data_IF_678426007878
#
_entry.id   IF_678426007878
#
_cell.length_a   1.000
_cell.length_b   1.000
_cell.length_c   1.000
_cell.angle_alpha   90.00
_cell.angle_beta   90.00
_cell.angle_gamma   90.00
#
_symmetry.space_group_name_H-M   'P 1'
#
loop_
_entity.id
_entity.type
_entity.pdbx_description
1 polymer ?
#
# COMPACT_ATOMS: atom_id res chain seq x y z
N UNK A 1 35.89 45.08 6.89
CA UNK A 1 34.96 43.92 7.08
C UNK A 1 34.83 43.54 5.52
N UNK A 2 35.06 42.46 4.72
CA UNK A 2 34.52 42.30 3.25
C UNK A 2 33.77 41.01 3.88
N UNK A 3 32.54 41.20 3.56
CA UNK A 3 31.57 39.38 3.25
C UNK A 3 31.76 38.55 2.08
N UNK A 4 32.53 37.98 2.18
CA UNK A 4 32.42 37.25 1.31
C UNK A 4 31.11 36.45 0.43
N UNK A 5 30.66 36.44 -0.49
CA UNK A 5 29.23 36.02 -1.40
C UNK A 5 29.69 34.64 -1.70
N UNK A 6 28.98 33.96 -0.90
CA UNK A 6 29.43 32.39 -0.95
C UNK A 6 28.18 32.37 -2.23
N UNK A 7 29.11 32.03 -3.39
CA UNK A 7 28.39 31.99 -4.85
C UNK A 7 27.04 30.70 -4.13
N UNK A 8 25.67 31.01 -4.34
CA UNK A 8 25.25 29.94 -4.38
C UNK A 8 25.04 29.52 -6.05
N UNK A 9 25.21 27.70 -6.08
CA UNK A 9 25.22 27.47 -7.24
C UNK A 9 23.83 26.75 -7.94
N UNK A 10 23.16 27.78 -8.20
CA UNK A 10 21.82 26.82 -8.28
C UNK A 10 22.02 25.80 -9.68
N UNK A 11 21.96 24.76 -9.88
CA UNK A 11 22.23 24.32 -10.34
C UNK A 11 20.89 23.69 -11.03
N UNK A 12 19.97 23.97 -11.91
CA UNK A 12 18.63 23.54 -12.83
C UNK A 12 18.82 22.58 -13.33
N UNK A 13 18.94 21.01 -13.39
CA UNK A 13 19.11 20.17 -14.15
C UNK A 13 17.32 20.07 -14.70
N UNK A 14 17.16 21.11 -15.86
CA UNK A 14 16.26 21.64 -16.85
C UNK A 14 15.73 19.93 -17.56
N UNK A 15 16.23 19.04 -17.64
CA UNK A 15 15.62 17.48 -18.32
C UNK A 15 14.47 16.54 -17.58
N UNK A 16 14.72 16.40 -16.42
CA UNK A 16 13.66 15.90 -15.57
C UNK A 16 12.93 16.51 -14.58
N UNK A 17 11.98 17.50 -14.98
CA UNK A 17 11.25 18.04 -14.22
C UNK A 17 9.62 17.37 -13.93
N UNK A 18 9.42 16.93 -12.84
CA UNK A 18 8.06 16.69 -11.84
C UNK A 18 7.21 18.07 -12.04
N UNK A 19 5.94 19.04 -12.71
CA UNK A 19 5.50 19.29 -12.52
C UNK A 19 4.45 19.26 -10.75
N UNK A 20 5.56 19.20 -10.28
CA UNK A 20 4.73 19.77 -8.41
C UNK A 20 4.08 20.88 -8.54
N UNK A 21 2.71 21.02 -8.31
CA UNK A 21 1.57 22.25 -8.27
C UNK A 21 2.29 23.30 -7.28
N UNK A 22 3.17 24.41 -7.63
CA UNK A 22 3.54 25.34 -7.00
C UNK A 22 4.63 25.16 -5.45
N UNK A 23 4.42 24.11 -4.86
CA UNK A 23 5.04 24.09 -4.12
C UNK A 23 6.52 23.36 -4.10
N UNK A 24 7.04 24.31 -4.29
CA UNK A 24 9.04 24.24 -4.62
C UNK A 24 9.14 24.48 -2.60
N UNK A 25 9.95 23.28 -2.05
CA UNK A 25 10.73 23.21 -1.18
C UNK A 25 12.19 23.50 -1.72
N UNK A 26 13.36 24.51 -1.47
CA UNK A 26 14.79 24.26 -1.74
C UNK A 26 15.33 23.48 -0.60
N UNK A 27 15.58 22.27 -1.40
CA UNK A 27 16.20 21.68 -0.18
C UNK A 27 17.84 21.84 -0.73
N UNK A 28 18.68 22.79 -0.61
CA UNK A 28 19.82 22.96 -0.69
C UNK A 28 20.53 21.71 -0.62
N UNK A 29 21.04 21.19 -1.93
CA UNK A 29 22.04 20.32 -1.98
C UNK A 29 23.57 19.54 -1.20
N UNK A 30 22.90 19.22 -0.08
CA UNK A 30 23.72 18.53 0.34
C UNK A 30 23.69 17.47 1.50
N UNK A 31 23.72 16.04 0.79
CA UNK A 31 23.11 14.98 0.84
C UNK A 31 22.53 14.09 0.43
N UNK A 32 22.66 13.49 -1.01
CA UNK A 32 22.14 12.04 -1.28
C UNK A 32 22.08 11.32 -0.86
N UNK A 33 22.07 10.98 0.63
CA UNK A 33 22.43 10.46 1.66
C UNK A 33 21.07 9.45 1.85
N UNK A 34 19.95 10.42 1.98
CA UNK A 34 18.31 10.38 2.85
C UNK A 34 17.61 9.68 0.98
N UNK A 35 17.69 8.05 0.88
CA UNK A 35 16.57 7.99 0.15
C UNK A 35 15.32 8.17 -0.65
N UNK A 36 14.59 8.58 0.60
CA UNK A 36 13.50 9.79 0.48
C UNK A 36 13.35 10.72 -0.71
N UNK A 37 14.77 11.58 -0.29
CA UNK A 37 14.73 12.88 -0.65
C UNK A 37 14.87 12.62 -2.13
N UNK A 38 16.47 11.47 -2.83
CA UNK A 38 15.98 10.87 -4.20
C UNK A 38 15.14 10.04 -4.77
N UNK A 39 13.82 9.73 -3.99
CA UNK A 39 12.92 9.09 -4.49
C UNK A 39 12.00 10.48 -4.84
N UNK A 40 11.35 11.57 -3.82
CA UNK A 40 11.16 12.50 -4.01
C UNK A 40 11.65 13.53 -5.13
N UNK A 41 12.78 13.67 -5.70
CA UNK A 41 13.63 14.29 -6.79
C UNK A 41 13.95 13.69 -7.78
N UNK A 42 13.82 11.89 -8.24
CA UNK A 42 13.79 11.85 -9.15
C UNK A 42 12.90 11.15 -10.35
N UNK A 43 12.36 11.01 -10.90
CA UNK A 43 11.93 10.50 -12.48
C UNK A 43 11.34 9.34 -12.00
N UNK A 44 10.27 9.23 -12.69
CA UNK A 44 9.38 7.75 -12.24
C UNK A 44 10.00 7.02 -13.14
N UNK A 45 10.32 7.02 -14.72
CA UNK A 45 11.30 6.31 -15.46
C UNK A 45 12.62 6.04 -14.54
N UNK A 46 13.38 6.35 -13.83
CA UNK A 46 14.46 6.63 -13.38
C UNK A 46 14.81 5.80 -12.54
N UNK A 47 13.54 5.82 -11.53
CA UNK A 47 13.57 4.93 -10.32
C UNK A 47 12.99 3.90 -10.30
N UNK A 48 12.17 3.55 -11.93
CA UNK A 48 11.81 2.47 -12.21
C UNK A 48 12.74 1.33 -13.00
N UNK A 49 13.77 2.09 -13.55
CA UNK A 49 15.33 1.32 -13.83
C UNK A 49 15.64 0.74 -12.85
N UNK A 50 16.14 1.89 -11.58
CA UNK A 50 16.72 1.90 -11.03
C UNK A 50 16.43 0.48 -10.03
N UNK A 51 14.47 0.78 -9.71
CA UNK A 51 14.11 -0.62 -9.19
C UNK A 51 14.29 -2.01 -10.02
N UNK A 52 14.45 -1.89 -11.28
CA UNK A 52 14.60 -3.01 -12.06
C UNK A 52 16.00 -3.67 -11.68
N UNK A 53 17.00 -3.03 -11.56
CA UNK A 53 18.56 -3.79 -11.10
C UNK A 53 18.94 -3.48 -10.02
N UNK A 54 17.93 -2.49 -8.95
CA UNK A 54 18.73 -2.95 -7.53
C UNK A 54 17.29 -2.98 -7.07
N UNK A 55 17.49 -4.86 -6.41
CA UNK A 55 16.63 -5.51 -5.36
C UNK A 55 15.87 -4.55 -4.27
N UNK A 56 17.49 -3.86 -3.37
CA UNK A 56 16.87 -3.33 -2.71
C UNK A 56 16.34 -2.21 -2.56
N UNK A 57 16.13 -1.24 -3.61
CA UNK A 57 15.53 0.35 -4.01
C UNK A 57 14.04 -0.56 -4.72
N UNK A 58 13.72 -1.72 -4.83
CA UNK A 58 12.29 -2.06 -5.13
C UNK A 58 11.87 -2.65 -3.97
N UNK A 59 12.83 -3.03 -2.95
CA UNK A 59 12.46 -3.37 -1.56
C UNK A 59 11.75 -1.96 -1.08
N UNK A 60 12.03 -0.70 -1.25
CA UNK A 60 12.07 0.40 -0.71
C UNK A 60 10.57 1.01 -0.95
N UNK A 61 10.45 0.49 -2.17
CA UNK A 61 8.85 0.95 -3.11
C UNK A 61 7.87 0.25 -2.89
N UNK A 62 8.07 -0.91 -2.98
CA UNK A 62 7.02 -2.13 -3.18
C UNK A 62 6.70 -3.06 -2.14
N UNK A 63 7.81 -2.87 -1.11
CA UNK A 63 8.07 -4.29 0.52
C UNK A 63 8.21 -5.50 0.05
N UNK A 64 8.52 -5.66 -1.32
CA UNK A 64 9.33 -7.27 -1.18
C UNK A 64 10.13 -7.37 -2.01
N UNK A 65 11.17 -7.92 -2.06
CA UNK A 65 11.98 -8.50 -2.40
C UNK A 65 11.68 -9.51 -3.77
N UNK A 66 12.55 -9.39 -4.95
CA UNK A 66 11.99 -10.54 -6.32
C UNK A 66 13.18 -10.20 -7.46
N UNK A 67 13.06 -11.43 -8.49
CA UNK A 67 14.00 -11.23 -9.53
C UNK A 67 14.09 -10.31 -10.33
N UNK A 68 14.56 -10.24 -11.03
CA UNK A 68 15.28 -8.86 -12.37
C UNK A 68 13.89 -9.03 -13.33
N UNK A 69 13.53 -10.41 -13.63
CA UNK A 69 12.63 -10.78 -14.56
C UNK A 69 10.88 -10.31 -14.20
N UNK A 70 10.98 -10.25 -12.86
CA UNK A 70 9.59 -10.23 -11.73
C UNK A 70 9.29 -8.82 -11.85
N UNK A 71 10.41 -8.44 -10.77
CA UNK A 71 10.62 -6.88 -11.32
C UNK A 71 10.15 -5.99 -12.43
N UNK A 72 10.93 -6.00 -13.10
CA UNK A 72 10.50 -5.74 -15.06
C UNK A 72 8.67 -6.12 -15.20
N UNK A 73 8.30 -7.19 -14.55
CA UNK A 73 6.56 -7.62 -15.13
C UNK A 73 6.04 -6.95 -14.20
N UNK A 74 6.29 -6.42 -12.79
CA UNK A 74 5.21 -5.27 -12.05
C UNK A 74 5.62 -4.59 -12.48
N UNK A 75 6.43 -3.99 -13.02
CA UNK A 75 6.48 -1.86 -13.67
C UNK A 75 6.26 -2.16 -14.12
N UNK A 76 5.78 -3.16 -15.38
CA UNK A 76 5.20 -2.83 -16.55
C UNK A 76 3.82 -3.01 -16.19
N UNK A 77 3.78 -3.60 -15.55
CA UNK A 77 2.06 -4.37 -15.02
C UNK A 77 1.39 -2.72 -14.51
N UNK A 78 2.24 -2.12 -13.67
CA UNK A 78 2.35 -0.92 -12.85
C UNK A 78 1.60 0.32 -14.25
N UNK A 79 2.12 0.19 -15.13
CA UNK A 79 2.37 1.20 -16.23
C UNK A 79 1.27 1.00 -17.43
N UNK A 80 1.12 -0.10 -17.43
CA UNK A 80 -0.15 -0.38 -18.37
C UNK A 80 -1.77 -0.57 -17.59
N UNK A 81 -1.78 -0.46 -16.38
CA UNK A 81 -2.77 0.05 -15.18
C UNK A 81 -2.76 1.16 -14.72
N UNK A 82 -1.72 2.14 -14.87
CA UNK A 82 -1.51 3.39 -14.68
C UNK A 82 -1.60 3.18 -12.68
N UNK A 83 -1.19 2.29 -12.11
CA UNK A 83 -0.81 1.91 -11.13
C UNK A 83 -0.13 3.01 -10.25
N UNK A 84 -0.81 3.33 -9.11
CA UNK A 84 -0.03 3.77 -7.99
C UNK A 84 0.95 3.31 -7.46
N UNK A 85 2.00 3.27 -6.95
CA UNK A 85 3.00 2.44 -6.27
C UNK A 85 2.47 1.91 -4.51
N UNK A 86 1.83 2.53 -4.46
CA UNK A 86 1.21 2.16 -2.71
C UNK A 86 -0.16 1.16 -3.61
N UNK A 87 -0.60 0.99 -4.21
CA UNK A 87 -1.62 0.18 -4.87
C UNK A 87 -0.71 -0.51 -5.54
N UNK A 88 0.15 -0.95 -6.25
CA UNK A 88 0.99 -2.09 -6.43
C UNK A 88 1.89 -3.11 -5.26
N UNK A 89 2.16 -1.81 -3.93
CA UNK A 89 2.42 -2.29 -2.65
C UNK A 89 1.45 -2.99 -2.03
N UNK A 90 0.12 -2.59 -2.17
CA UNK A 90 -1.15 -3.30 -1.27
C UNK A 90 -1.41 -4.47 -2.90
N UNK A 91 -1.75 -5.00 -3.65
CA UNK A 91 -1.92 -5.93 -4.18
C UNK A 91 -0.63 -6.55 -4.12
N UNK A 92 0.61 -6.46 -3.84
CA UNK A 92 1.46 -7.46 -3.48
C UNK A 92 1.89 -8.29 -2.15
N UNK A 93 0.93 -7.14 -1.14
CA UNK A 93 0.87 -7.75 0.57
C UNK A 93 -0.51 -8.25 0.33
N UNK A 94 -1.30 -8.04 -0.14
CA UNK A 94 -2.80 -8.92 -0.48
C UNK A 94 -3.22 -10.02 -1.27
N UNK A 95 -1.86 -10.26 -1.86
CA UNK A 95 -1.79 -11.48 -2.91
C UNK A 95 -3.00 -10.90 -4.71
N UNK A 96 -2.85 -10.16 -4.60
CA UNK A 96 -3.72 -9.30 -5.64
C UNK A 96 -3.08 -9.52 -7.16
N UNK A 97 -1.55 -9.57 -7.02
CA UNK A 97 -0.79 -9.77 -7.77
C UNK A 97 -0.05 -11.03 -7.34
N UNK A 98 -0.42 -11.90 -8.06
CA UNK A 98 0.33 -13.70 -8.36
C UNK A 98 1.61 -13.86 -8.48
N UNK A 99 2.54 -13.46 -8.28
CA UNK A 99 4.14 -14.29 -8.58
C UNK A 99 4.17 -15.01 -8.79
N UNK A 100 4.06 -16.03 -9.34
CA UNK A 100 4.31 -17.48 -9.95
C UNK A 100 6.24 -17.71 -9.86
N UNK A 101 6.76 -18.29 -8.93
CA UNK A 101 8.44 -18.06 -8.61
C UNK A 101 8.97 -19.05 -9.55
N UNK A 102 8.43 -20.10 -9.87
CA UNK A 102 9.12 -21.24 -10.85
C UNK A 102 8.89 -21.03 -12.07
N UNK A 103 7.89 -20.01 -12.45
CA UNK A 103 7.78 -19.53 -14.24
C UNK A 103 8.04 -17.90 -14.43
N UNK A 104 8.75 -17.34 -13.71
CA UNK A 104 8.57 -16.00 -13.20
C UNK A 104 7.84 -15.39 -14.24
N UNK A 105 6.74 -15.68 -13.46
CA UNK A 105 5.27 -14.68 -13.94
C UNK A 105 4.63 -14.55 -13.63
N UNK A 106 4.03 -12.59 -13.99
CA UNK A 106 3.08 -12.42 -12.69
C UNK A 106 1.61 -11.93 -13.73
N UNK A 107 0.75 -12.48 -12.90
CA UNK A 107 -0.57 -12.52 -13.25
C UNK A 107 -1.37 -11.53 -12.27
N UNK A 108 -2.18 -10.73 -12.54
CA UNK A 108 -3.29 -10.25 -11.81
C UNK A 108 -4.41 -11.44 -11.72
N UNK A 109 -4.16 -11.43 -9.97
CA UNK A 109 -5.77 -12.51 -9.48
C UNK A 109 -6.68 -11.60 -9.55
N UNK A 110 -7.55 -12.29 -10.37
CA UNK A 110 -8.67 -11.21 -10.11
C UNK A 110 -9.95 -12.79 -9.54
N UNK A 111 -10.13 -13.09 -8.49
CA UNK A 111 -10.81 -14.23 -7.73
C UNK A 111 -12.22 -13.36 -7.42
N UNK A 112 -12.69 -13.90 -7.80
CA UNK A 112 -14.33 -13.40 -7.37
C UNK A 112 -14.66 -14.27 -6.10
N UNK A 113 -13.95 -15.19 -6.21
CA UNK A 113 -14.54 -16.31 -5.12
C UNK A 113 -14.16 -15.93 -3.74
N UNK A 114 -12.92 -15.25 -3.82
CA UNK A 114 -11.62 -14.55 -2.49
C UNK A 114 -12.81 -13.03 -2.09
N UNK A 115 -13.06 -12.24 -2.83
CA UNK A 115 -14.19 -11.32 -2.53
C UNK A 115 -15.13 -11.48 -1.92
N UNK A 116 -16.36 -12.47 -2.37
CA UNK A 116 -17.72 -12.98 -1.67
C UNK A 116 -16.77 -13.35 -0.62
N UNK A 117 -16.41 -14.71 -0.43
CA UNK A 117 -15.62 -15.41 0.62
C UNK A 117 -15.41 -13.78 1.77
N UNK A 118 -14.62 -12.65 1.30
CA UNK A 118 -14.60 -12.06 2.33
C UNK A 118 -15.71 -10.95 2.95
N UNK A 119 -16.67 -10.86 1.97
CA UNK A 119 -17.99 -10.04 2.41
C UNK A 119 -18.59 -11.49 3.40
N UNK A 120 -18.82 -12.56 3.57
CA UNK A 120 -19.16 -13.76 3.66
C UNK A 120 -18.89 -14.03 5.26
N UNK A 121 -17.32 -13.84 5.22
CA UNK A 121 -16.98 -13.93 6.31
C UNK A 121 -16.94 -12.40 7.75
N UNK A 122 -17.09 -11.69 6.88
CA UNK A 122 -17.52 -10.15 7.55
C UNK A 122 -19.20 -10.45 8.13
N UNK A 123 -19.60 -10.82 7.21
CA UNK A 123 -21.32 -11.26 7.76
C UNK A 123 -21.13 -11.65 8.96
N UNK A 124 -20.37 -13.03 8.89
CA UNK A 124 -20.23 -14.22 10.11
C UNK A 124 -20.17 -13.76 11.28
N UNK A 125 -18.66 -12.66 11.13
CA UNK A 125 -17.89 -12.18 12.50
C UNK A 125 -19.17 -11.11 13.49
N UNK A 126 -19.97 -10.11 12.05
CA UNK A 126 -20.73 -9.24 12.84
C UNK A 126 -22.35 -10.06 13.27
N UNK A 127 -22.61 -11.37 12.62
CA UNK A 127 -23.60 -11.87 13.78
C UNK A 127 -22.63 -12.62 15.34
N UNK A 128 -22.05 -13.38 15.25
CA UNK A 128 -21.60 -13.41 16.34
C UNK A 128 -20.84 -12.71 17.36
N UNK A 129 -20.40 -11.88 17.18
CA UNK A 129 -20.02 -10.54 17.59
C UNK A 129 -21.29 -9.93 18.08
N UNK A 130 -22.66 -9.86 17.37
CA UNK A 130 -23.81 -9.64 17.85
C UNK A 130 -24.09 -10.67 18.95
N UNK A 131 -23.99 -11.73 18.65
CA UNK A 131 -24.73 -12.77 19.53
C UNK A 131 -23.59 -12.74 21.11
N UNK A 132 -22.49 -12.58 20.73
CA UNK A 132 -21.61 -12.48 21.53
C UNK A 132 -22.06 -11.28 22.94
N UNK A 133 -22.13 -10.14 21.98
CA UNK A 133 -22.74 -9.03 23.12
C UNK A 133 -23.68 -9.12 23.67
N UNK A 134 -25.26 -9.93 22.84
CA UNK A 134 -26.13 -10.60 23.85
C UNK A 134 -26.54 -11.08 24.92
N UNK A 135 -25.38 -11.86 24.88
CA UNK A 135 -24.54 -13.38 25.59
C UNK A 135 -24.63 -12.39 26.94
N UNK A 136 -23.74 -11.69 26.92
CA UNK A 136 -22.83 -10.72 28.15
C UNK A 136 -24.11 -10.02 28.55
N UNK A 137 -24.93 -9.03 27.84
CA UNK A 137 -25.62 -8.45 27.82
C UNK A 137 -27.50 -9.35 28.74
N UNK A 138 -27.28 -10.71 28.54
CA UNK A 138 -28.34 -11.74 29.38
C UNK A 138 -27.56 -12.02 30.87
N UNK A 139 -26.71 -12.08 30.89
CA UNK A 139 -25.59 -12.87 32.19
C UNK A 139 -26.25 -12.46 33.16
N UNK A 140 -27.12 -12.75 34.06
CA UNK A 140 -27.40 -12.95 35.36
C UNK A 140 -26.12 -12.19 36.25
N UNK A 141 -26.56 -11.41 37.38
CA UNK A 141 -25.54 -11.19 38.10
C UNK A 141 -24.37 -10.64 38.57
N UNK A 142 -23.97 -10.46 37.02
CA UNK A 142 -22.28 -9.46 36.78
C UNK A 142 -22.64 -8.06 36.72
N UNK A 143 -22.25 -7.45 37.62
CA UNK A 143 -21.54 -5.77 37.84
C UNK A 143 -21.44 -5.06 36.18
N UNK A 144 -22.61 -4.46 36.53
CA UNK A 144 -22.67 -3.22 35.13
C UNK A 144 -21.76 -2.78 34.31
N UNK A 145 -20.91 -2.31 35.31
CA UNK A 145 -19.43 -1.66 34.03
C UNK A 145 -18.43 -3.23 34.40
N UNK A 146 -18.72 -4.52 34.30
CA UNK A 146 -18.03 -5.56 33.67
C UNK A 146 -18.95 -6.18 32.63
N UNK A 147 -19.84 -5.85 32.21
CA UNK A 147 -20.52 -6.39 31.15
C UNK A 147 -20.22 -5.15 30.09
N UNK A 148 -20.44 -3.77 30.43
CA UNK A 148 -19.84 -2.92 29.46
C UNK A 148 -18.38 -2.86 29.01
N UNK A 149 -17.48 -3.63 29.75
CA UNK A 149 -16.17 -3.35 29.64
C UNK A 149 -16.42 -4.32 28.49
N UNK A 150 -16.79 -5.67 28.65
CA UNK A 150 -17.10 -6.80 27.61
C UNK A 150 -17.58 -6.68 26.74
N UNK A 151 -18.58 -5.85 26.30
CA UNK A 151 -19.59 -5.42 25.41
C UNK A 151 -17.99 -4.28 24.82
N UNK A 152 -17.62 -3.64 25.02
CA UNK A 152 -16.93 -2.68 24.18
C UNK A 152 -15.34 -3.47 23.50
N UNK A 153 -15.06 -4.54 24.57
CA UNK A 153 -13.88 -5.61 24.64
C UNK A 153 -14.07 -5.72 22.86
N UNK A 154 -15.53 -6.87 22.68
CA UNK A 154 -16.20 -7.69 21.93
C UNK A 154 -16.11 -6.86 20.72
N UNK A 155 -16.77 -5.20 20.60
CA UNK A 155 -17.20 -4.44 20.04
C UNK A 155 -16.31 -4.06 18.86
N UNK A 156 -14.88 -3.81 20.09
CA UNK A 156 -13.46 -3.28 19.31
C UNK A 156 -12.85 -4.39 18.54
N UNK A 157 -12.82 -5.85 19.00
CA UNK A 157 -11.63 -6.55 18.36
C UNK A 157 -13.15 -6.91 16.71
N UNK A 158 -14.54 -6.78 17.05
CA UNK A 158 -14.68 -6.91 15.89
C UNK A 158 -14.87 -6.17 14.72
N UNK A 159 -14.93 -4.90 14.87
CA UNK A 159 -13.89 -4.00 14.35
C UNK A 159 -13.08 -3.54 13.37
N UNK A 160 -11.88 -3.99 14.69
CA UNK A 160 -10.84 -4.47 13.96
C UNK A 160 -10.90 -5.82 12.98
N UNK A 161 -11.18 -6.82 13.06
CA UNK A 161 -11.53 -7.94 12.27
C UNK A 161 -12.23 -7.15 10.99
N UNK A 162 -13.38 -6.60 10.82
CA UNK A 162 -13.83 -6.40 9.81
C UNK A 162 -13.02 -5.33 8.76
N UNK A 163 -11.82 -4.85 9.61
CA UNK A 163 -10.97 -3.54 9.20
C UNK A 163 -10.14 -4.05 8.72
N UNK A 164 -9.74 -5.41 9.45
CA UNK A 164 -8.34 -6.17 8.25
C UNK A 164 -8.94 -6.80 7.09
N UNK A 165 -10.28 -7.40 7.48
CA UNK A 165 -10.74 -8.20 6.40
C UNK A 165 -11.66 -7.35 5.05
N UNK A 166 -11.41 -6.04 5.11
CA UNK A 166 -12.04 -5.27 4.33
C UNK A 166 -10.44 -4.45 3.25
N UNK A 167 -9.27 -4.54 4.27
CA UNK A 167 -8.54 -4.22 3.81
C UNK A 167 -7.39 -5.52 3.07
N UNK A 168 -7.81 -6.70 3.53
CA UNK A 168 -7.21 -7.73 2.96
C UNK A 168 -7.91 -8.36 1.41
N UNK A 169 -9.41 -8.11 1.46
CA UNK A 169 -9.87 -8.71 0.47
C UNK A 169 -10.84 -8.06 -0.47
N UNK A 170 -11.56 -6.66 0.32
CA UNK A 170 -12.08 -5.62 -0.59
C UNK A 170 -11.56 -4.79 -1.35
N UNK A 171 -10.43 -3.78 -0.56
CA UNK A 171 -9.82 -3.11 -1.14
C UNK A 171 -9.40 -3.30 -2.76
N UNK A 172 -8.49 -4.76 -2.61
CA UNK A 172 -7.70 -4.81 -3.69
C UNK A 172 -8.47 -5.29 -4.67
N UNK A 173 -9.48 -6.11 -4.43
CA UNK A 173 -10.69 -6.35 -5.57
C UNK A 173 -11.34 -4.57 -6.55
N UNK A 174 -11.30 -4.03 -5.43
CA UNK A 174 -11.55 -3.03 -6.01
C UNK A 174 -10.56 -2.66 -6.99
N UNK A 175 -9.43 -2.59 -6.65
CA UNK A 175 -8.39 -1.39 -7.15
C UNK A 175 -7.62 -2.30 -8.76
N UNK A 176 -8.41 -4.05 -8.49
CA UNK A 176 -8.00 -4.50 -9.67
C UNK A 176 -9.37 -3.94 -10.48
N UNK A 177 -10.92 -4.03 -10.58
CA UNK A 177 -11.63 -3.55 -11.32
C UNK A 177 -11.53 -2.69 -11.60
N UNK A 178 -10.84 -1.45 -11.13
CA UNK A 178 -10.48 -0.30 -11.71
C UNK A 178 -9.78 -0.75 -12.86
N UNK A 179 -8.85 -1.50 -13.01
CA UNK A 179 -7.75 -1.81 -13.79
C UNK A 179 -8.62 -2.24 -15.29
N UNK A 180 -9.41 -3.01 -15.22
CA UNK A 180 -10.54 -3.31 -16.15
C UNK A 180 -11.49 -2.32 -16.97
N UNK A 181 -11.49 -1.48 -16.22
CA UNK A 181 -13.03 -0.60 -16.86
C UNK A 181 -11.53 0.41 -17.74
N UNK A 182 -10.47 0.59 -17.69
CA UNK A 182 -9.33 1.49 -18.51
C UNK A 182 -9.02 0.61 -19.88
N UNK A 183 -9.61 -0.21 -20.11
CA UNK A 183 -9.60 -1.37 -21.56
C UNK A 183 -10.91 -1.65 -21.86
#
# INVERSE_FOLDING_TARGET
MKHDDASVQQTNEGNEQRIAGRDFNDYSSLYYTDIKLFMLTSTEDKLDALSIENGRHFIYRFGQDFEEKIRQDIIALKLQHHFTEREVKNLLATWGISVNKLTSTVKLCKDLFIYYLGWLLIAFIIIEGTLNILMVALTPHSPVWYQALAQFSIGGICIGVVWVFNWLYIKPYHTLLRAKSVV
#
